data_IF_999452844978
#
_entry.id   IF_999452844978
#
_cell.length_a   1.000
_cell.length_b   1.000
_cell.length_c   1.000
_cell.angle_alpha   90.00
_cell.angle_beta   90.00
_cell.angle_gamma   90.00
#
_symmetry.space_group_name_H-M   'P 1'
#
loop_
_entity.id
_entity.type
_entity.pdbx_description
1 polymer ?
#
# COMPACT_ATOMS: atom_id res chain seq x y z
N UNK A 1 -80.68 40.65 -15.90
CA UNK A 1 -78.97 40.36 -17.02
C UNK A 1 -78.10 41.09 -16.65
N UNK A 2 -77.29 40.76 -15.93
CA UNK A 2 -76.37 41.05 -15.22
C UNK A 2 -74.74 41.18 -16.17
N UNK A 3 -73.88 42.42 -16.20
CA UNK A 3 -72.92 42.92 -16.68
C UNK A 3 -72.20 42.45 -15.51
N UNK A 4 -70.98 41.39 -16.75
CA UNK A 4 -69.56 40.76 -16.60
C UNK A 4 -68.62 41.55 -17.28
N UNK A 5 -68.25 42.42 -16.44
CA UNK A 5 -66.27 43.29 -17.22
C UNK A 5 -65.31 42.46 -16.88
N UNK A 6 -64.91 41.85 -18.47
CA UNK A 6 -63.78 41.02 -18.13
C UNK A 6 -63.09 41.63 -18.69
N UNK A 7 -61.70 42.45 -19.26
CA UNK A 7 -61.19 42.16 -20.41
C UNK A 7 -60.25 41.27 -20.53
N UNK A 8 -59.66 40.73 -21.70
CA UNK A 8 -58.97 39.76 -22.33
C UNK A 8 -57.79 40.06 -21.32
N UNK A 9 -57.21 38.79 -19.87
CA UNK A 9 -56.07 38.86 -19.66
C UNK A 9 -54.93 38.23 -20.38
N UNK A 10 -54.37 39.47 -21.14
CA UNK A 10 -53.05 39.27 -21.17
C UNK A 10 -51.91 38.97 -20.38
N UNK A 11 -51.67 38.18 -20.12
CA UNK A 11 -50.12 37.51 -19.76
C UNK A 11 -48.98 38.35 -20.12
N UNK A 12 -48.63 39.27 -19.78
CA UNK A 12 -47.51 39.73 -20.84
C UNK A 12 -46.68 38.76 -20.02
N UNK A 13 -45.95 37.54 -20.25
CA UNK A 13 -44.98 37.13 -19.93
C UNK A 13 -44.11 37.77 -20.37
N UNK A 14 -43.23 39.03 -19.65
CA UNK A 14 -42.44 39.51 -19.61
C UNK A 14 -40.75 38.38 -20.12
N UNK A 15 -40.90 38.01 -21.41
CA UNK A 15 -39.68 37.49 -22.13
C UNK A 15 -39.04 39.25 -21.95
N UNK A 16 -38.73 40.02 -20.98
CA UNK A 16 -37.46 40.07 -20.57
C UNK A 16 -36.14 38.98 -20.59
N UNK A 17 -35.41 38.81 -21.97
CA UNK A 17 -34.55 38.32 -21.90
C UNK A 17 -33.69 39.14 -21.17
N UNK A 18 -33.62 39.09 -19.86
CA UNK A 18 -32.38 39.83 -19.20
C UNK A 18 -31.69 39.07 -19.32
N UNK A 19 -30.47 38.64 -19.80
CA UNK A 19 -29.21 37.18 -19.90
C UNK A 19 -29.31 37.58 -18.11
N UNK A 20 -29.14 36.03 -17.16
CA UNK A 20 -29.07 35.54 -16.58
C UNK A 20 -27.64 36.04 -16.13
N UNK A 21 -27.42 36.91 -14.86
CA UNK A 21 -26.08 37.28 -14.47
C UNK A 21 -24.86 35.76 -14.55
N UNK A 22 -23.44 36.10 -15.04
CA UNK A 22 -23.24 35.14 -14.99
C UNK A 22 -22.49 35.41 -13.33
N UNK A 23 -22.55 33.93 -12.76
CA UNK A 23 -22.05 33.80 -11.17
C UNK A 23 -20.46 33.52 -11.43
N UNK A 24 -19.90 34.26 -10.36
CA UNK A 24 -18.79 33.94 -10.26
C UNK A 24 -18.06 32.50 -9.76
N UNK A 25 -16.89 31.96 -9.57
CA UNK A 25 -16.63 30.88 -9.29
C UNK A 25 -16.59 30.67 -7.84
N UNK A 26 -17.18 29.06 -7.08
CA UNK A 26 -17.30 28.92 -5.73
C UNK A 26 -16.58 27.80 -5.52
N UNK A 27 -15.80 28.07 -4.60
CA UNK A 27 -15.28 26.46 -3.91
C UNK A 27 -16.18 26.12 -3.61
N UNK A 28 -17.11 24.21 -4.11
CA UNK A 28 -17.31 23.16 -3.24
C UNK A 28 -16.85 22.50 -2.99
N UNK A 29 -15.59 21.99 -3.05
CA UNK A 29 -14.94 20.96 -2.69
C UNK A 29 -12.94 21.21 -2.76
N UNK A 30 -12.39 21.82 -1.68
CA UNK A 30 -11.31 22.31 -2.24
C UNK A 30 -10.32 20.98 -2.58
N UNK A 31 -9.06 21.13 -2.92
CA UNK A 31 -8.05 20.60 -3.66
C UNK A 31 -7.41 19.54 -2.40
N UNK A 32 -7.34 18.13 -2.90
CA UNK A 32 -6.50 17.15 -2.26
C UNK A 32 -5.33 16.48 -2.54
N UNK A 33 -4.72 16.71 -1.90
CA UNK A 33 -3.06 16.04 -2.49
C UNK A 33 -2.72 14.98 -1.51
N UNK A 34 -2.31 14.09 -2.60
CA UNK A 34 -1.84 12.54 -2.63
C UNK A 34 -0.50 12.34 -2.59
N UNK A 35 0.37 11.36 -1.99
CA UNK A 35 1.15 10.99 -1.70
C UNK A 35 2.01 10.77 -0.72
N UNK A 36 3.40 10.64 -1.14
CA UNK A 36 4.33 10.24 0.12
C UNK A 36 5.49 11.44 0.24
N UNK A 37 5.28 12.16 1.22
CA UNK A 37 6.21 13.25 1.54
C UNK A 37 7.47 12.87 2.00
N UNK A 38 8.02 12.31 1.02
CA UNK A 38 9.73 11.86 0.95
C UNK A 38 10.35 12.59 -0.11
N UNK A 39 11.79 12.75 -0.16
CA UNK A 39 12.58 13.07 -0.97
C UNK A 39 12.58 12.33 -2.14
N UNK A 40 12.65 12.62 -3.45
CA UNK A 40 12.25 11.95 -5.06
C UNK A 40 10.74 11.53 -5.31
N UNK A 41 10.17 11.68 -4.04
CA UNK A 41 8.44 10.92 -4.55
C UNK A 41 7.88 12.52 -4.98
N UNK A 42 6.67 12.38 -5.77
CA UNK A 42 6.07 12.98 -6.15
C UNK A 42 4.78 13.21 -5.75
N UNK A 43 4.19 14.11 -5.06
CA UNK A 43 2.69 14.68 -4.59
C UNK A 43 1.90 15.23 -5.94
N UNK A 44 0.56 14.75 -5.78
CA UNK A 44 -0.29 15.11 -7.02
C UNK A 44 -1.65 15.75 -6.16
N UNK A 45 -1.88 16.44 -6.73
CA UNK A 45 -3.37 17.56 -6.14
C UNK A 45 -4.23 17.76 -7.41
N UNK A 46 -5.61 17.00 -6.69
CA UNK A 46 -7.10 17.59 -7.71
C UNK A 46 -7.21 18.95 -7.66
N UNK A 47 -8.25 19.52 -8.91
CA UNK A 47 -8.60 20.98 -8.67
C UNK A 47 -9.27 21.55 -7.59
N UNK A 48 -9.99 20.46 -6.92
CA UNK A 48 -11.35 20.70 -6.26
C UNK A 48 -12.56 20.81 -7.40
N UNK A 49 -13.73 21.25 -6.88
CA UNK A 49 -15.00 21.57 -6.81
C UNK A 49 -15.24 22.62 -7.47
N UNK A 50 -15.54 23.52 -8.36
CA UNK A 50 -15.90 24.70 -8.39
C UNK A 50 -17.26 24.77 -9.13
N UNK A 51 -18.70 25.91 -8.62
CA UNK A 51 -19.79 25.90 -8.89
C UNK A 51 -19.51 27.46 -9.50
N UNK A 52 -20.33 28.19 -10.70
CA UNK A 52 -20.02 29.33 -11.16
C UNK A 52 -21.00 29.21 -12.52
N UNK A 53 -20.86 29.96 -13.44
CA UNK A 53 -21.27 30.36 -14.88
C UNK A 53 -20.05 29.56 -15.86
N UNK A 54 -20.07 28.65 -16.30
CA UNK A 54 -19.21 28.12 -17.36
C UNK A 54 -18.68 29.21 -18.50
N UNK A 55 -17.76 29.08 -19.27
CA UNK A 55 -16.56 28.18 -18.83
C UNK A 55 -15.61 28.81 -17.49
N UNK A 56 -15.13 27.88 -16.91
CA UNK A 56 -14.59 28.14 -15.43
C UNK A 56 -12.95 27.64 -15.74
N UNK A 57 -12.28 28.28 -15.68
CA UNK A 57 -10.49 28.16 -15.93
C UNK A 57 -10.26 28.01 -14.38
N UNK A 58 -9.07 26.84 -14.23
CA UNK A 58 -8.88 26.57 -12.84
C UNK A 58 -6.95 27.12 -13.67
N UNK A 59 -6.59 27.90 -12.11
CA UNK A 59 -5.25 28.01 -11.93
C UNK A 59 -4.73 27.42 -10.55
N UNK A 60 -3.58 26.36 -10.41
CA UNK A 60 -3.08 25.40 -9.52
C UNK A 60 -1.15 25.70 -9.38
N UNK A 61 -1.05 26.03 -7.79
CA UNK A 61 -0.13 25.75 -7.18
C UNK A 61 0.16 24.95 -6.30
N UNK A 62 1.40 24.63 -5.97
CA UNK A 62 1.98 23.83 -4.30
C UNK A 62 2.59 25.45 -3.53
N UNK A 63 2.54 24.94 -2.42
CA UNK A 63 2.88 25.55 -1.32
C UNK A 63 3.73 24.90 -0.26
N UNK A 64 4.60 25.74 0.64
CA UNK A 64 5.12 25.13 1.49
C UNK A 64 5.14 26.05 2.54
N UNK A 65 5.23 25.36 3.87
CA UNK A 65 5.59 26.06 4.86
C UNK A 65 6.72 25.46 6.28
N UNK A 66 7.94 25.79 6.92
CA UNK A 66 8.21 25.44 7.50
C UNK A 66 7.76 25.18 9.12
N UNK A 67 6.35 25.78 9.24
CA UNK A 67 5.84 26.18 10.33
C UNK A 67 4.33 26.02 10.76
N UNK A 68 3.81 25.24 9.89
CA UNK A 68 2.43 25.53 8.98
C UNK A 68 1.25 26.17 9.18
N UNK A 69 1.68 28.09 10.17
CA UNK A 69 0.98 28.98 9.69
C UNK A 69 1.70 29.91 8.47
N UNK A 70 2.75 29.70 7.97
CA UNK A 70 3.05 31.16 6.68
C UNK A 70 3.44 29.39 5.83
N UNK A 71 2.62 30.39 4.79
CA UNK A 71 3.05 29.53 3.33
C UNK A 71 3.24 30.27 2.45
N UNK A 72 4.79 29.83 1.67
CA UNK A 72 5.29 30.22 0.42
C UNK A 72 4.86 29.76 -0.71
N UNK A 73 4.47 30.06 -2.15
CA UNK A 73 4.57 29.83 -3.23
C UNK A 73 5.60 29.08 -3.83
N UNK A 74 5.54 27.87 -4.50
CA UNK A 74 6.79 26.99 -5.41
C UNK A 74 6.60 27.83 -6.76
N UNK A 75 7.76 28.46 -7.05
CA UNK A 75 7.49 28.89 -8.91
C UNK A 75 6.84 27.36 -9.69
N UNK A 76 5.88 28.33 -10.31
CA UNK A 76 5.06 27.29 -11.60
C UNK A 76 6.01 26.21 -12.28
N UNK A 77 7.12 26.30 -12.48
CA UNK A 77 8.12 25.72 -13.03
C UNK A 77 8.48 24.57 -12.58
N UNK A 78 7.95 24.48 -11.50
CA UNK A 78 8.15 22.73 -10.34
C UNK A 78 6.97 22.28 -10.60
N UNK A 79 5.90 22.31 -11.18
CA UNK A 79 4.89 22.14 -11.57
C UNK A 79 3.49 22.62 -10.82
N UNK A 80 2.53 21.85 -11.45
CA UNK A 80 0.93 22.88 -10.75
C UNK A 80 0.04 22.13 -10.36
N UNK A 81 -0.41 20.49 -11.26
CA UNK A 81 -0.84 19.62 -10.36
C UNK A 81 -0.49 18.28 -10.02
N UNK A 82 1.33 18.70 -10.25
CA UNK A 82 2.35 17.46 -9.54
C UNK A 82 3.53 18.60 -8.99
N UNK A 83 4.50 17.80 -8.33
CA UNK A 83 5.47 18.21 -7.66
C UNK A 83 6.16 16.86 -7.35
N UNK A 84 7.41 16.98 -7.70
CA UNK A 84 8.57 16.13 -7.07
C UNK A 84 9.51 16.89 -5.87
N UNK A 85 9.04 16.42 -4.69
CA UNK A 85 9.93 16.35 -3.75
C UNK A 85 11.49 16.70 -3.86
N UNK A 86 12.41 17.43 -3.02
CA UNK A 86 14.14 17.62 -3.47
C UNK A 86 14.22 17.68 -1.88
N UNK A 87 15.67 17.60 -1.92
CA UNK A 87 16.31 17.70 -0.66
C UNK A 87 16.31 19.28 -0.04
N UNK A 88 15.79 20.25 -0.34
CA UNK A 88 15.22 21.82 0.08
C UNK A 88 14.10 21.52 1.00
N UNK A 89 13.13 20.44 0.35
CA UNK A 89 12.04 20.24 0.98
C UNK A 89 12.13 19.36 2.58
N UNK A 90 12.82 18.86 2.58
CA UNK A 90 13.41 18.19 3.76
C UNK A 90 12.49 19.39 5.23
N UNK A 91 11.67 18.43 6.15
CA UNK A 91 11.05 19.31 7.20
C UNK A 91 9.76 19.89 6.86
N UNK A 92 9.94 20.23 5.39
CA UNK A 92 8.91 21.06 5.36
C UNK A 92 6.94 20.24 5.23
N UNK A 93 5.55 21.00 5.38
CA UNK A 93 4.50 20.83 5.09
C UNK A 93 4.54 21.54 3.70
N UNK A 94 3.92 20.91 2.88
CA UNK A 94 3.56 21.05 1.39
C UNK A 94 1.51 20.84 0.92
N UNK A 95 1.39 21.82 0.86
CA UNK A 95 0.01 21.69 0.29
C UNK A 95 -0.62 22.51 -1.15
N UNK A 96 -1.58 21.88 -1.30
CA UNK A 96 -1.87 22.48 -3.26
C UNK A 96 -3.01 23.79 -2.96
N UNK A 97 -2.93 24.66 -3.46
CA UNK A 97 -4.02 25.32 -3.64
C UNK A 97 -4.19 25.79 -4.94
N UNK A 98 -5.15 26.42 -5.14
CA UNK A 98 -6.44 26.56 -6.33
C UNK A 98 -7.07 27.69 -6.18
N UNK A 99 -7.08 28.03 -7.46
CA UNK A 99 -8.50 29.51 -7.70
C UNK A 99 -8.86 29.42 -9.22
N UNK A 100 -9.98 29.91 -9.19
CA UNK A 100 -10.63 29.80 -10.33
C UNK A 100 -11.18 30.83 -10.77
N UNK A 101 -11.38 31.15 -12.10
CA UNK A 101 -11.94 32.10 -12.55
C UNK A 101 -12.51 32.10 -13.93
N UNK A 102 -13.90 33.16 -14.08
CA UNK A 102 -14.89 33.01 -15.49
C UNK A 102 -15.17 34.50 -15.35
N UNK A 103 -16.11 34.51 -17.01
CA UNK A 103 -16.29 36.06 -17.44
C UNK A 103 -16.63 36.88 -16.19
N UNK A 104 -17.59 35.87 -14.99
CA UNK A 104 -18.02 37.08 -13.92
C UNK A 104 -16.81 37.34 -13.02
N UNK A 105 -16.03 37.22 -12.77
CA UNK A 105 -15.19 37.21 -11.72
C UNK A 105 -13.70 35.97 -11.24
N UNK A 106 -13.17 36.70 -10.25
CA UNK A 106 -12.05 35.57 -10.16
C UNK A 106 -12.06 35.25 -8.26
N UNK A 107 -12.36 34.19 -8.29
CA UNK A 107 -11.74 33.51 -7.00
C UNK A 107 -10.57 34.20 -5.87
N UNK A 108 -10.98 33.79 -4.47
CA UNK A 108 -9.76 33.73 -3.52
C UNK A 108 -8.90 32.26 -3.90
N UNK A 109 -7.73 32.55 -3.46
CA UNK A 109 -7.06 30.74 -3.28
C UNK A 109 -7.35 30.13 -1.98
N UNK A 110 -7.95 28.96 -2.80
CA UNK A 110 -8.25 27.60 -1.76
C UNK A 110 -7.10 26.96 -1.53
N UNK A 111 -6.69 26.84 -0.14
CA UNK A 111 -5.59 25.41 0.20
C UNK A 111 -6.15 24.28 0.63
N UNK A 112 -5.73 23.10 0.13
CA UNK A 112 -5.80 21.80 0.18
C UNK A 112 -5.15 22.02 1.88
N UNK A 113 -5.74 20.36 2.51
CA UNK A 113 -4.84 19.76 3.71
C UNK A 113 -3.27 19.56 3.14
N UNK A 114 -2.49 19.90 4.16
CA UNK A 114 -0.84 20.05 4.42
C UNK A 114 -0.44 18.08 4.21
N UNK A 115 -0.01 17.81 3.32
CA UNK A 115 1.26 16.45 3.57
C UNK A 115 2.27 16.76 4.41
N UNK A 116 2.75 16.22 5.01
CA UNK A 116 4.47 16.42 5.65
C UNK A 116 4.57 16.12 7.12
N UNK A 117 5.55 16.55 8.03
CA UNK A 117 6.38 17.16 7.07
C UNK A 117 7.71 16.15 6.28
N UNK A 118 7.75 16.38 5.45
CA UNK A 118 8.84 16.07 3.93
C UNK A 118 10.11 15.12 4.85
N UNK A 119 10.30 14.27 4.60
CA UNK A 119 11.67 13.24 4.89
C UNK A 119 12.59 12.91 3.66
N UNK A 120 13.43 12.77 4.35
CA UNK A 120 14.88 12.30 3.46
C UNK A 120 14.28 10.77 2.53
N UNK A 121 14.94 10.90 1.36
CA UNK A 121 14.58 9.60 0.27
C UNK A 121 15.45 8.87 1.92
N UNK A 122 15.00 7.62 1.64
CA UNK A 122 15.32 6.16 2.27
C UNK A 122 16.91 6.41 1.90
N UNK A 123 18.24 6.13 2.52
CA UNK A 123 19.27 5.76 2.06
C UNK A 123 19.54 4.56 1.54
N UNK A 124 19.87 4.51 0.27
CA UNK A 124 20.47 2.85 -0.08
C UNK A 124 20.79 1.81 0.98
N UNK A 125 20.28 0.96 1.82
CA UNK A 125 20.55 0.07 2.48
C UNK A 125 22.01 -0.23 1.77
N UNK A 126 23.45 -0.11 2.18
CA UNK A 126 24.97 -0.64 1.72
C UNK A 126 24.67 -1.74 2.01
N UNK A 127 25.16 -2.83 0.39
CA UNK A 127 24.87 -4.48 0.68
C UNK A 127 25.98 -4.60 1.97
N UNK A 128 25.72 -5.04 2.79
CA UNK A 128 26.45 -5.59 3.92
C UNK A 128 25.80 -5.19 5.35
N UNK A 129 25.08 -4.55 5.25
CA UNK A 129 24.58 -3.95 6.65
C UNK A 129 23.27 -4.41 7.14
N UNK A 130 22.79 -5.21 6.17
CA UNK A 130 21.47 -5.93 6.27
C UNK A 130 21.23 -6.63 8.11
N UNK A 131 20.69 -6.48 8.92
CA UNK A 131 20.99 -6.37 10.10
C UNK A 131 19.94 -8.46 10.22
N UNK A 132 19.29 -9.03 8.80
CA UNK A 132 19.10 -9.70 9.01
C UNK A 132 20.37 -10.80 8.53
N UNK A 133 20.69 -12.33 9.09
CA UNK A 133 21.80 -13.01 8.22
C UNK A 133 20.94 -13.33 7.11
N UNK A 134 21.72 -13.72 5.86
CA UNK A 134 21.00 -14.04 4.71
C UNK A 134 20.83 -16.04 4.91
N UNK A 135 20.08 -15.86 4.50
CA UNK A 135 19.56 -17.84 4.41
C UNK A 135 20.67 -18.36 3.36
N UNK A 136 20.94 -19.88 3.54
CA UNK A 136 21.61 -20.60 3.37
C UNK A 136 20.98 -22.04 2.90
N UNK A 137 21.84 -22.79 2.47
CA UNK A 137 21.66 -24.30 1.80
C UNK A 137 21.30 -25.07 3.15
N UNK A 138 21.45 -25.10 3.97
CA UNK A 138 21.24 -25.04 5.47
C UNK A 138 19.88 -24.78 6.47
N UNK A 139 19.74 -23.42 5.95
CA UNK A 139 18.43 -22.89 6.47
C UNK A 139 17.15 -23.51 6.12
N UNK A 140 16.07 -23.70 6.87
CA UNK A 140 14.66 -24.19 6.68
C UNK A 140 13.84 -23.16 7.22
N UNK A 141 12.98 -22.61 6.05
CA UNK A 141 11.91 -21.69 6.71
C UNK A 141 10.61 -22.19 6.04
N UNK A 142 9.24 -22.66 7.22
CA UNK A 142 8.21 -22.35 6.64
C UNK A 142 7.55 -21.14 6.66
N UNK A 143 6.98 -21.39 4.78
CA UNK A 143 5.79 -20.16 4.90
C UNK A 143 4.53 -20.34 5.32
N UNK A 144 3.67 -19.77 6.37
CA UNK A 144 2.89 -20.32 6.91
C UNK A 144 2.14 -19.20 6.67
N UNK A 145 0.59 -19.61 5.85
CA UNK A 145 -0.15 -18.62 5.10
C UNK A 145 -1.34 -19.02 4.67
N UNK A 146 -1.16 -18.57 3.17
CA UNK A 146 -2.86 -18.58 2.42
C UNK A 146 -2.69 -18.39 0.93
N UNK A 147 -3.63 -18.32 0.01
CA UNK A 147 -3.15 -18.11 -1.27
C UNK A 147 -2.76 -17.14 -1.73
N UNK A 148 -2.23 -16.02 -1.17
CA UNK A 148 -1.17 -14.53 -1.27
C UNK A 148 0.17 -14.93 -0.64
N UNK A 149 0.49 -16.45 -0.31
CA UNK A 149 2.03 -16.40 0.14
C UNK A 149 2.45 -17.98 -1.01
N UNK A 150 1.28 -18.37 -1.59
CA UNK A 150 1.68 -19.23 -2.64
C UNK A 150 1.79 -18.43 -3.98
N UNK A 151 1.73 -17.13 -3.61
CA UNK A 151 2.12 -16.13 -5.30
C UNK A 151 3.77 -16.22 -5.51
N UNK A 152 4.25 -16.70 -3.85
CA UNK A 152 5.72 -16.55 -4.47
C UNK A 152 6.74 -17.80 -3.91
N UNK A 153 5.57 -18.86 -3.02
CA UNK A 153 6.96 -20.08 -2.65
C UNK A 153 5.96 -21.14 -3.50
N UNK A 154 4.76 -20.91 -4.34
CA UNK A 154 4.59 -22.28 -5.39
C UNK A 154 3.44 -21.77 -6.38
N UNK A 155 3.90 -21.43 -7.02
CA UNK A 155 3.29 -21.49 -8.44
C UNK A 155 3.51 -22.05 -9.50
N UNK A 156 2.96 -23.07 -10.02
CA UNK A 156 3.25 -23.69 -11.16
C UNK A 156 4.66 -24.07 -11.26
N UNK A 157 5.15 -24.31 -13.20
CA UNK A 157 6.52 -24.33 -12.98
C UNK A 157 7.37 -22.91 -13.18
N UNK A 158 8.47 -22.89 -13.22
CA UNK A 158 9.05 -21.58 -13.46
C UNK A 158 8.59 -20.72 -14.37
N UNK A 159 8.50 -19.54 -14.08
CA UNK A 159 9.40 -18.54 -13.74
C UNK A 159 8.40 -18.13 -12.26
N UNK A 160 7.30 -18.71 -12.05
CA UNK A 160 5.92 -18.55 -11.02
C UNK A 160 6.51 -18.66 -9.39
N UNK A 161 7.55 -19.51 -9.05
CA UNK A 161 8.18 -20.33 -8.24
C UNK A 161 9.31 -19.89 -7.17
N UNK A 162 9.46 -19.34 -5.82
CA UNK A 162 10.62 -18.59 -5.52
C UNK A 162 11.89 -19.90 -5.38
N UNK A 163 11.41 -21.36 -4.99
CA UNK A 163 12.71 -22.60 -5.13
C UNK A 163 13.08 -22.73 -6.49
N UNK A 164 12.35 -22.59 -7.56
CA UNK A 164 13.07 -22.55 -9.39
C UNK A 164 13.98 -21.54 -8.82
N UNK A 165 13.86 -20.25 -9.07
CA UNK A 165 14.50 -19.05 -8.77
C UNK A 165 15.75 -19.48 -8.19
N UNK A 166 15.48 -19.64 -6.54
CA UNK A 166 16.97 -20.53 -6.13
C UNK A 166 18.00 -21.31 -6.48
N UNK A 167 17.19 -22.48 -7.15
CA UNK A 167 17.95 -23.20 -7.83
C UNK A 167 18.69 -22.96 -8.75
N UNK A 168 17.87 -22.03 -9.68
CA UNK A 168 18.78 -21.40 -11.37
C UNK A 168 19.53 -20.49 -10.51
N UNK A 169 20.16 -19.90 -9.65
CA UNK A 169 21.28 -19.31 -8.90
C UNK A 169 22.21 -20.20 -7.85
N UNK A 170 21.64 -21.55 -8.05
CA UNK A 170 22.69 -22.74 -7.26
C UNK A 170 22.24 -22.51 -5.78
N UNK A 171 21.34 -22.90 -5.18
CA UNK A 171 20.76 -22.82 -4.12
C UNK A 171 20.49 -24.41 -4.27
N UNK A 172 20.55 -25.53 -3.44
CA UNK A 172 19.95 -26.39 -3.08
C UNK A 172 18.79 -27.24 -2.60
N UNK A 173 18.23 -27.85 -2.35
CA UNK A 173 17.51 -28.86 -2.04
C UNK A 173 16.23 -27.88 -1.66
N UNK A 174 15.83 -27.20 -2.35
CA UNK A 174 14.98 -25.86 -1.93
C UNK A 174 13.49 -26.26 -1.95
N UNK A 175 13.06 -27.38 -2.17
CA UNK A 175 12.27 -28.41 -1.71
C UNK A 175 12.25 -28.97 -0.19
N UNK A 176 12.97 -29.36 0.15
CA UNK A 176 13.06 -29.47 1.71
C UNK A 176 13.45 -28.60 2.92
N UNK A 177 14.06 -27.22 2.08
CA UNK A 177 14.64 -26.05 2.77
C UNK A 177 13.51 -25.00 2.61
N UNK A 178 12.52 -24.74 2.13
CA UNK A 178 11.51 -23.83 1.39
C UNK A 178 10.36 -24.70 1.70
N UNK A 179 9.75 -24.54 2.78
CA UNK A 179 8.32 -25.56 3.11
C UNK A 179 7.29 -24.45 2.63
N UNK A 180 5.90 -25.03 2.02
CA UNK A 180 5.27 -24.12 1.82
C UNK A 180 3.93 -24.55 3.23
N UNK A 181 3.46 -24.06 3.93
CA UNK A 181 2.35 -24.28 5.09
C UNK A 181 1.29 -23.36 5.03
N UNK A 182 0.30 -23.92 3.96
CA UNK A 182 -0.83 -23.01 3.72
C UNK A 182 -2.61 -23.40 3.84
N UNK A 183 -3.53 -22.49 4.35
CA UNK A 183 -4.71 -22.70 4.20
C UNK A 183 -5.12 -21.48 3.88
N UNK A 184 -6.00 -21.78 2.64
CA UNK A 184 -6.79 -20.55 1.51
C UNK A 184 -7.53 -20.14 2.13
N UNK A 185 -7.50 -18.26 2.33
CA UNK A 185 -7.84 -17.23 3.20
C UNK A 185 -7.97 -16.83 4.45
N UNK A 186 -6.77 -18.21 5.18
CA UNK A 186 -6.88 -17.98 6.52
C UNK A 186 -6.06 -16.60 7.16
N UNK A 187 -6.95 -16.46 8.45
CA UNK A 187 -5.76 -15.77 8.69
C UNK A 187 -4.93 -16.41 10.24
N UNK A 188 -3.80 -15.59 10.54
CA UNK A 188 -3.54 -15.78 11.40
C UNK A 188 -4.43 -16.71 13.01
N UNK A 189 -5.22 -16.18 13.76
CA UNK A 189 -5.97 -17.29 13.72
C UNK A 189 -6.54 -18.46 13.82
N UNK A 190 -7.11 -18.36 12.39
CA UNK A 190 -7.61 -19.85 11.65
C UNK A 190 -6.19 -20.49 11.73
N UNK A 191 -4.91 -19.92 11.49
CA UNK A 191 -3.85 -20.87 11.57
C UNK A 191 -3.25 -21.72 12.58
N UNK A 192 -3.25 -20.76 13.68
CA UNK A 192 -3.39 -21.31 15.31
C UNK A 192 -4.01 -22.60 15.59
N UNK A 193 -5.34 -22.20 15.12
CA UNK A 193 -6.07 -23.21 16.13
C UNK A 193 -6.60 -24.79 15.12
N UNK A 194 -6.30 -24.40 13.49
CA UNK A 194 -7.20 -25.06 12.63
C UNK A 194 -5.16 -25.81 11.61
N UNK A 195 -4.66 -25.87 12.93
CA UNK A 195 -3.46 -25.71 11.63
C UNK A 195 -3.31 -27.25 11.08
N UNK A 196 -4.35 -28.05 11.29
CA UNK A 196 -4.40 -29.45 10.71
C UNK A 196 -5.28 -29.75 9.72
N UNK A 197 -5.29 -28.50 8.87
CA UNK A 197 -6.26 -28.34 7.52
C UNK A 197 -5.32 -28.14 6.13
N UNK A 198 -4.21 -28.21 6.99
CA UNK A 198 -2.73 -28.16 5.77
C UNK A 198 -2.74 -29.37 5.03
N UNK A 199 -3.73 -30.33 5.40
CA UNK A 199 -3.45 -31.64 4.61
C UNK A 199 -2.19 -32.28 5.04
N UNK A 200 -1.63 -32.64 3.97
CA UNK A 200 -0.10 -33.23 3.95
C UNK A 200 0.81 -31.83 3.93
N UNK A 201 2.07 -31.92 4.85
CA UNK A 201 2.67 -31.09 4.95
C UNK A 201 3.33 -30.99 6.32
N UNK A 202 4.00 -30.09 6.74
CA UNK A 202 4.99 -29.57 8.31
C UNK A 202 3.98 -28.25 8.07
N UNK A 203 3.59 -28.26 9.47
CA UNK A 203 2.83 -27.48 10.08
C UNK A 203 3.62 -26.00 10.98
N UNK A 204 3.70 -25.08 10.81
CA UNK A 204 3.85 -23.94 11.57
C UNK A 204 4.09 -23.97 13.37
N UNK A 205 2.26 -24.23 13.55
CA UNK A 205 2.41 -24.42 15.47
C UNK A 205 2.84 -25.21 15.29
N UNK A 206 3.32 -26.95 14.72
CA UNK A 206 3.35 -27.99 15.76
C UNK A 206 5.22 -28.50 15.36
N UNK A 207 5.57 -28.64 14.02
CA UNK A 207 6.99 -28.65 13.77
C UNK A 207 7.55 -27.56 13.29
N UNK A 208 7.56 -26.37 14.48
CA UNK A 208 8.49 -25.33 14.48
C UNK A 208 9.86 -25.20 14.80
N UNK A 209 10.44 -26.22 15.49
CA UNK A 209 11.18 -26.94 15.35
C UNK A 209 12.64 -27.23 14.97
N UNK A 210 11.98 -27.35 13.84
CA UNK A 210 12.74 -27.77 12.23
C UNK A 210 13.36 -26.71 11.88
N UNK A 211 12.53 -25.57 11.80
CA UNK A 211 12.64 -24.65 10.88
C UNK A 211 13.62 -23.10 11.51
N UNK A 212 14.31 -22.91 10.46
CA UNK A 212 15.24 -21.63 11.32
C UNK A 212 14.57 -20.32 11.63
N UNK A 213 13.11 -20.23 10.20
CA UNK A 213 12.68 -19.03 9.63
C UNK A 213 11.27 -19.19 9.94
N UNK A 214 10.20 -18.59 10.84
CA UNK A 214 9.27 -18.97 10.36
C UNK A 214 8.73 -17.33 9.41
N UNK A 215 8.30 -17.57 8.33
CA UNK A 215 7.09 -16.57 7.16
C UNK A 215 6.09 -17.13 7.62
N UNK A 216 5.74 -15.56 8.11
CA UNK A 216 3.97 -15.76 8.27
C UNK A 216 2.99 -14.27 7.96
N UNK A 217 2.39 -14.52 7.35
CA UNK A 217 1.10 -13.51 6.94
C UNK A 217 -0.49 -13.34 7.75
N UNK A 218 -0.97 -11.99 7.99
CA UNK A 218 -2.42 -12.17 8.08
C UNK A 218 -3.15 -12.09 6.85
N UNK A 219 -4.94 -12.46 7.52
CA UNK A 219 -5.55 -12.41 5.85
C UNK A 219 -5.90 -11.68 5.69
N UNK A 220 -6.43 -11.41 3.97
CA UNK A 220 -6.79 -10.29 3.65
C UNK A 220 -8.35 -9.82 3.82
N UNK A 221 -8.76 -8.21 3.74
CA UNK A 221 -7.91 -7.39 4.31
C UNK A 221 -7.42 -7.17 6.07
N UNK A 222 -6.14 -7.10 6.42
CA UNK A 222 -5.55 -7.01 7.54
C UNK A 222 -6.60 -6.09 8.42
N UNK A 223 -6.48 -6.08 9.67
CA UNK A 223 -7.92 -5.00 10.38
C UNK A 223 -6.77 -3.99 10.08
N UNK A 224 -7.50 -2.56 10.42
CA UNK A 224 -6.72 -1.14 10.69
C UNK A 224 -6.26 -1.15 12.36
N UNK A 225 -4.88 -0.65 12.23
CA UNK A 225 -4.45 -0.40 13.86
C UNK A 225 -5.37 0.48 14.30
N UNK A 226 -6.58 1.02 13.93
CA UNK A 226 -7.54 1.73 15.03
C UNK A 226 -8.89 0.52 15.19
N UNK A 227 -8.84 -0.35 14.64
CA UNK A 227 -9.67 -1.29 14.92
C UNK A 227 -9.83 -2.98 15.87
N UNK A 228 -10.63 -2.64 16.63
CA UNK A 228 -10.90 -3.65 17.42
C UNK A 228 -10.10 -5.18 16.92
N UNK A 229 -10.47 -5.32 15.27
CA UNK A 229 -9.72 -6.71 14.91
C UNK A 229 -7.96 -6.85 15.51
N UNK A 230 -7.77 -5.80 15.23
CA UNK A 230 -6.35 -5.84 15.39
C UNK A 230 -5.88 -6.40 16.44
N UNK A 231 -6.32 -6.44 17.76
CA UNK A 231 -6.08 -7.27 18.95
C UNK A 231 -5.62 -8.13 18.75
N UNK A 232 -6.48 -9.07 18.35
CA UNK A 232 -7.27 -10.55 18.15
C UNK A 232 -5.85 -10.86 17.27
N UNK A 233 -5.71 -10.11 15.81
CA UNK A 233 -4.34 -10.26 15.44
C UNK A 233 -3.04 -10.00 15.92
N UNK A 234 -2.94 -9.21 17.10
CA UNK A 234 -1.63 -9.32 17.27
C UNK A 234 -1.64 -10.10 18.56
N UNK A 235 -2.52 -11.00 18.75
CA UNK A 235 -2.38 -12.00 20.08
C UNK A 235 -1.87 -13.15 19.24
N UNK A 236 -2.29 -13.52 17.74
CA UNK A 236 -2.24 -14.60 17.52
C UNK A 236 -0.91 -14.56 16.56
N UNK A 237 -0.17 -12.94 15.92
CA UNK A 237 1.22 -13.24 15.61
C UNK A 237 1.92 -13.20 16.98
N UNK A 238 1.57 -13.08 18.23
CA UNK A 238 2.54 -12.66 19.23
C UNK A 238 2.72 -14.49 19.81
N UNK A 239 1.81 -15.11 19.34
CA UNK A 239 1.64 -16.46 19.98
C UNK A 239 2.92 -17.43 18.97
N UNK A 240 2.67 -17.43 17.74
CA UNK A 240 3.72 -17.43 16.72
C UNK A 240 5.30 -17.32 16.93
N UNK A 241 5.26 -15.59 17.41
CA UNK A 241 6.55 -15.27 17.75
C UNK A 241 7.00 -15.84 18.81
N UNK A 242 6.12 -16.35 19.70
CA UNK A 242 6.54 -16.92 21.22
C UNK A 242 6.95 -18.47 20.93
N UNK A 243 6.03 -18.89 19.87
CA UNK A 243 6.94 -19.87 19.85
C UNK A 243 7.53 -20.36 19.03
N UNK A 244 7.77 -19.21 18.49
CA UNK A 244 9.73 -19.90 17.26
C UNK A 244 10.51 -19.49 17.88
N UNK A 245 10.58 -18.05 19.01
CA UNK A 245 11.46 -17.81 20.18
C UNK A 245 11.53 -18.87 20.80
N UNK A 246 10.75 -19.84 21.47
CA UNK A 246 11.05 -20.71 22.53
C UNK A 246 11.77 -22.32 22.32
N UNK A 247 10.85 -22.68 20.65
CA UNK A 247 11.05 -24.05 20.27
C UNK A 247 12.17 -23.61 18.92
N UNK A 248 11.89 -22.45 17.93
CA UNK A 248 12.10 -22.64 16.79
C UNK A 248 13.64 -22.66 16.55
N UNK A 249 14.23 -23.46 15.60
CA UNK A 249 15.73 -23.58 15.20
C UNK A 249 16.81 -22.55 14.97
N UNK A 250 16.07 -21.30 14.43
CA UNK A 250 16.71 -19.99 14.52
C UNK A 250 16.31 -18.64 15.04
N UNK A 251 15.21 -18.88 15.45
CA UNK A 251 14.33 -18.03 16.33
C UNK A 251 14.15 -16.50 15.34
N UNK A 252 13.95 -16.66 14.02
CA UNK A 252 13.42 -15.53 13.22
C UNK A 252 12.34 -15.75 12.84
N UNK A 253 11.59 -14.75 12.68
CA UNK A 253 10.05 -14.64 12.34
C UNK A 253 9.93 -13.08 11.41
N UNK A 254 9.63 -13.41 10.27
CA UNK A 254 9.40 -12.63 8.84
C UNK A 254 7.51 -12.38 9.09
N UNK A 255 6.95 -11.26 8.87
CA UNK A 255 5.69 -11.00 8.71
C UNK A 255 5.57 -10.66 6.95
N UNK A 256 5.30 -11.54 6.30
CA UNK A 256 5.18 -11.00 4.95
C UNK A 256 3.36 -10.11 4.87
N UNK A 257 3.51 -9.09 4.36
CA UNK A 257 2.70 -8.19 3.54
C UNK A 257 1.85 -8.58 2.56
N UNK A 258 0.22 -8.38 2.42
CA UNK A 258 0.01 -8.61 1.28
C UNK A 258 -0.78 -7.41 0.78
N UNK A 259 -1.54 -7.36 -0.38
CA UNK A 259 -2.44 -6.57 -0.88
C UNK A 259 -3.66 -6.12 -1.02
N UNK A 260 -5.07 -5.39 -1.32
CA UNK A 260 -5.88 -5.15 -2.10
C UNK A 260 -6.52 -6.07 -2.71
N UNK A 261 -7.92 -6.43 -2.87
CA UNK A 261 -8.01 -6.93 -4.44
C UNK A 261 -8.27 -5.58 -5.13
N UNK A 262 -8.24 -5.79 -6.48
CA UNK A 262 -8.09 -4.64 -7.10
C UNK A 262 -9.23 -4.06 -7.06
N UNK A 263 -10.38 -4.16 -6.87
CA UNK A 263 -11.79 -3.89 -6.36
C UNK A 263 -11.76 -2.90 -5.42
N UNK A 264 -10.59 -3.18 -4.13
CA UNK A 264 -10.40 -2.47 -3.37
C UNK A 264 -10.52 -3.46 -1.92
N UNK A 265 -9.66 -3.32 -1.00
CA UNK A 265 -9.92 -4.36 0.29
C UNK A 265 -10.72 -5.42 1.03
N UNK A 266 -10.87 -6.07 0.86
CA UNK A 266 -12.24 -6.77 0.94
C UNK A 266 -13.15 -7.37 -0.41
N UNK A 267 -12.75 -6.83 -1.43
CA UNK A 267 -13.15 -6.86 -3.06
C UNK A 267 -14.86 -6.23 -2.88
N UNK A 268 -15.44 -7.38 -3.53
CA UNK A 268 -17.27 -6.80 -3.28
C UNK A 268 -17.81 -6.80 -2.22
N UNK A 269 -17.21 -6.66 -0.99
CA UNK A 269 -18.04 -7.23 0.33
C UNK A 269 -16.72 -6.48 1.24
N UNK A 270 -16.92 -5.31 0.81
CA UNK A 270 -15.51 -4.57 1.53
C UNK A 270 -16.06 -4.63 3.18
N UNK A 271 -15.14 -4.61 4.20
CA UNK A 271 -15.68 -4.51 5.88
C UNK A 271 -15.24 -2.90 5.85
N UNK A 272 -16.45 -2.39 6.93
CA UNK A 272 -16.76 -1.30 7.26
C UNK A 272 -15.53 -0.09 7.31
N UNK A 273 -14.43 -0.65 7.68
CA UNK A 273 -13.83 0.17 8.18
C UNK A 273 -12.58 0.44 6.97
N UNK A 274 -12.92 -0.67 5.94
CA UNK A 274 -12.08 -0.44 4.65
C UNK A 274 -13.05 0.32 2.82
N UNK A 275 -14.27 0.81 3.72
CA UNK A 275 -15.31 1.54 2.85
C UNK A 275 -14.82 2.60 2.43
N UNK A 276 -14.53 2.67 0.90
CA UNK A 276 -13.81 4.05 0.12
C UNK A 276 -12.00 3.88 -0.64
N UNK A 277 -12.04 2.60 0.40
CA UNK A 277 -10.64 2.75 -0.18
C UNK A 277 -10.67 1.70 -1.37
N UNK A 278 -9.33 2.22 -2.52
CA UNK A 278 -9.07 1.12 -3.74
C UNK A 278 -8.42 0.49 -3.80
N UNK A 279 -7.63 -0.35 -4.47
CA UNK A 279 -6.24 -1.36 -4.31
C UNK A 279 -5.07 -0.35 -4.46
N UNK A 280 -5.03 0.95 -4.94
CA UNK A 280 -4.06 1.75 -5.09
C UNK A 280 -3.95 2.69 -3.26
N UNK A 281 -5.19 3.13 -3.51
CA UNK A 281 -5.16 4.21 -1.53
C UNK A 281 -4.99 3.05 -0.49
N UNK A 282 -5.43 1.73 -0.64
CA UNK A 282 -5.52 0.62 0.32
C UNK A 282 -3.88 0.24 0.68
N UNK A 283 -2.95 0.50 -0.08
CA UNK A 283 -1.91 0.01 0.12
C UNK A 283 -1.22 0.15 1.39
N UNK A 284 -1.20 1.87 1.30
CA UNK A 284 -0.24 3.01 2.42
C UNK A 284 -1.02 2.54 3.42
N UNK A 285 -2.16 1.81 3.48
CA UNK A 285 -3.41 1.55 4.74
C UNK A 285 -2.35 0.01 5.31
N UNK A 286 -2.33 -0.92 3.87
CA UNK A 286 -1.78 -2.28 4.89
C UNK A 286 -0.11 -2.06 4.98
N UNK A 287 0.36 -0.94 4.49
CA UNK A 287 1.58 -0.95 5.28
C UNK A 287 1.83 -0.78 6.86
N UNK A 288 0.68 0.58 7.03
CA UNK A 288 0.37 0.57 8.47
C UNK A 288 0.14 -0.20 9.13
N UNK A 289 -0.98 -1.28 9.16
CA UNK A 289 -1.11 -2.35 9.49
C UNK A 289 -0.39 -3.01 9.66
N UNK A 290 0.60 -3.48 8.79
CA UNK A 290 1.83 -4.85 9.12
C UNK A 290 2.84 -3.97 9.50
N UNK A 291 3.37 -3.33 9.73
CA UNK A 291 4.42 -2.28 10.61
C UNK A 291 3.83 -2.13 11.77
N UNK A 292 2.61 -2.00 11.95
CA UNK A 292 2.07 -1.85 13.08
C UNK A 292 2.15 -3.23 14.35
N UNK A 293 1.74 -4.40 13.38
CA UNK A 293 1.98 -5.49 13.72
C UNK A 293 3.21 -6.26 14.09
N UNK A 294 4.05 -5.91 12.98
CA UNK A 294 5.63 -5.97 13.27
C UNK A 294 6.12 -5.80 14.62
N UNK A 295 5.95 -4.09 14.66
CA UNK A 295 6.58 -3.14 16.07
C UNK A 295 5.99 -3.67 16.88
N UNK A 296 4.82 -4.05 17.31
CA UNK A 296 4.06 -4.74 18.75
C UNK A 296 4.12 -5.83 18.48
N UNK A 297 4.77 -6.78 17.75
CA UNK A 297 5.04 -8.19 18.47
C UNK A 297 6.49 -7.98 18.36
N UNK A 298 7.57 -7.41 17.95
CA UNK A 298 9.03 -7.03 18.42
C UNK A 298 8.60 -6.66 20.02
N UNK A 299 8.13 -5.75 20.04
CA UNK A 299 8.33 -4.65 21.25
C UNK A 299 7.84 -5.65 22.38
N UNK A 300 6.59 -6.76 22.30
CA UNK A 300 6.01 -7.42 22.72
C UNK A 300 7.28 -8.86 23.70
N UNK A 301 7.50 -9.36 22.67
CA UNK A 301 8.52 -10.25 22.77
C UNK A 301 9.48 -9.86 23.48
N UNK A 302 10.42 -8.68 23.90
CA UNK A 302 11.12 -8.04 23.95
C UNK A 302 10.99 -7.92 25.88
N UNK A 303 9.56 -8.12 26.41
CA UNK A 303 8.81 -7.93 27.48
C UNK A 303 8.64 -9.67 28.07
N UNK A 304 8.15 -9.99 26.83
CA UNK A 304 8.23 -11.69 27.62
C UNK A 304 9.43 -12.48 27.62
N UNK A 305 10.23 -12.18 26.71
CA UNK A 305 12.05 -12.61 26.84
C UNK A 305 13.34 -11.82 26.88
N UNK A 306 13.10 -11.20 28.07
CA UNK A 306 14.10 -10.04 28.21
C UNK A 306 15.71 -10.65 27.63
N UNK A 307 15.95 -11.66 27.81
CA UNK A 307 17.10 -12.14 27.16
C UNK A 307 17.83 -12.38 25.60
N UNK A 308 16.21 -11.69 25.10
CA UNK A 308 16.26 -11.72 22.93
C UNK A 308 17.45 -10.37 23.06
N UNK A 309 17.97 -10.89 21.77
CA UNK A 309 19.21 -9.70 21.37
C UNK A 309 18.46 -8.58 21.14
N UNK A 310 19.04 -7.27 21.58
CA UNK A 310 18.61 -5.92 21.57
C UNK A 310 18.35 -5.53 20.16
N UNK A 311 18.65 -6.49 19.08
CA UNK A 311 18.45 -5.89 17.42
C UNK A 311 17.20 -7.31 17.16
N UNK A 312 16.69 -8.64 18.02
CA UNK A 312 15.84 -9.34 17.65
C UNK A 312 14.92 -8.43 16.99
N UNK A 313 13.72 -8.76 16.13
CA UNK A 313 12.81 -7.86 15.54
C UNK A 313 11.61 -8.89 14.74
N UNK A 314 10.19 -8.81 14.70
CA UNK A 314 9.88 -9.34 13.42
C UNK A 314 9.92 -8.38 12.57
N UNK A 315 10.79 -9.21 11.40
CA UNK A 315 10.78 -8.54 10.16
C UNK A 315 9.80 -8.69 9.43
N UNK A 316 9.60 -7.33 8.21
CA UNK A 316 8.29 -6.85 7.44
C UNK A 316 9.19 -6.91 6.33
N UNK A 317 8.76 -8.44 5.42
CA UNK A 317 8.48 -8.15 3.77
C UNK A 317 7.65 -7.55 3.07
N UNK A 318 8.17 -6.26 2.07
CA UNK A 318 6.84 -5.64 2.03
C UNK A 318 6.30 -6.02 0.53
N UNK A 319 5.29 -6.87 0.20
CA UNK A 319 4.90 -7.40 -1.06
C UNK A 319 3.70 -6.47 -0.93
N UNK A 320 3.19 -5.53 -0.31
CA UNK A 320 2.62 -4.57 -0.66
C UNK A 320 3.32 -3.30 -1.05
N UNK A 321 4.51 -2.92 -0.98
CA UNK A 321 5.48 -2.06 -1.48
C UNK A 321 5.61 -2.18 -2.90
N UNK A 322 5.94 -3.55 -3.17
CA UNK A 322 6.04 -4.24 -4.66
C UNK A 322 4.83 -3.97 -5.50
N UNK A 323 3.73 -4.28 -5.13
CA UNK A 323 2.30 -3.61 -5.70
C UNK A 323 2.34 -2.12 -6.05
N UNK A 324 2.72 -1.35 -5.17
CA UNK A 324 2.86 -0.08 -5.12
C UNK A 324 3.25 0.19 -6.11
N UNK A 325 4.69 0.15 -6.30
CA UNK A 325 5.66 0.39 -6.96
C UNK A 325 5.44 -0.19 -8.50
N UNK A 326 4.72 -1.60 -8.42
CA UNK A 326 4.68 -1.71 -10.07
C UNK A 326 3.06 -0.88 -10.87
N UNK A 327 2.19 -1.20 -9.28
CA UNK A 327 1.25 0.14 -9.64
C UNK A 327 1.48 1.60 -10.66
N UNK A 328 2.48 2.23 -9.55
CA UNK A 328 2.96 3.53 -10.23
C UNK A 328 3.82 3.57 -11.49
N UNK A 329 4.86 2.15 -11.59
CA UNK A 329 5.81 2.28 -12.49
C UNK A 329 4.94 2.00 -13.94
N UNK A 330 3.42 1.00 -13.87
CA UNK A 330 2.57 1.12 -15.06
C UNK A 330 2.08 2.20 -15.38
N UNK A 331 1.35 3.09 -14.63
CA UNK A 331 0.86 4.28 -14.75
C UNK A 331 1.95 5.44 -15.40
N UNK A 332 3.53 5.40 -15.22
CA UNK A 332 4.31 5.80 -15.38
C UNK A 332 4.92 5.50 -17.03
N UNK A 333 4.18 4.58 -17.71
CA UNK A 333 4.54 3.80 -18.57
C UNK A 333 6.15 3.22 -18.77
N UNK A 334 6.78 2.87 -17.37
CA UNK A 334 7.74 2.66 -17.26
C UNK A 334 7.90 0.58 -17.56
N UNK A 335 6.51 -0.19 -17.24
CA UNK A 335 6.74 -1.17 -17.92
C UNK A 335 6.49 -1.96 -18.76
N UNK A 336 7.25 -2.56 -19.35
CA UNK A 336 7.34 -2.85 -20.94
C UNK A 336 6.62 -3.51 -21.55
N UNK A 337 5.19 -3.25 -22.09
CA UNK A 337 3.92 -3.70 -22.64
C UNK A 337 2.88 -4.11 -21.31
N UNK A 338 3.17 -3.52 -20.28
CA UNK A 338 1.92 -4.03 -19.58
C UNK A 338 1.46 -2.35 -19.11
N UNK A 339 -0.21 -2.31 -19.67
CA UNK A 339 -0.32 -0.79 -19.19
C UNK A 339 -2.00 -0.53 -18.45
N UNK A 340 -2.31 -1.92 -17.71
CA UNK A 340 -2.82 -1.65 -16.54
C UNK A 340 -2.35 -3.16 -15.32
N UNK A 341 -2.68 -2.39 -14.24
CA UNK A 341 -2.21 -3.96 -13.22
C UNK A 341 -2.83 -5.26 -13.12
N UNK A 342 -4.33 -5.17 -13.75
CA UNK A 342 -5.06 -5.91 -14.44
C UNK A 342 -4.51 -7.23 -14.61
N UNK A 343 -3.21 -6.56 -15.89
CA UNK A 343 -2.78 -7.66 -16.51
C UNK A 343 -1.61 -8.26 -15.98
N UNK A 344 -1.73 -8.50 -14.38
CA UNK A 344 -0.69 -8.60 -13.62
C UNK A 344 -1.31 -9.53 -12.69
N UNK A 345 -2.48 -10.00 -12.93
CA UNK A 345 -3.47 -10.61 -12.14
C UNK A 345 -4.37 -11.70 -12.74
N UNK A 346 -4.80 -13.35 -12.44
CA UNK A 346 -5.60 -13.95 -12.51
C UNK A 346 -7.17 -13.79 -12.48
N UNK A 347 -7.13 -13.54 -11.36
CA UNK A 347 -8.43 -13.14 -10.76
C UNK A 347 -8.35 -11.57 -9.80
N UNK A 348 -9.36 -11.08 -8.95
CA UNK A 348 -9.48 -10.24 -8.45
C UNK A 348 -8.30 -9.84 -7.60
N UNK A 349 -7.44 -10.65 -7.12
CA UNK A 349 -6.47 -10.69 -5.60
C UNK A 349 -5.52 -11.94 -6.11
N UNK A 350 -5.35 -12.76 -6.97
CA UNK A 350 -4.34 -13.41 -7.21
C UNK A 350 -3.57 -13.13 -8.32
N UNK A 351 -2.25 -13.08 -7.95
CA UNK A 351 -1.30 -12.60 -9.05
C UNK A 351 -1.16 -13.46 -10.43
N UNK A 352 -0.62 -13.19 -11.54
CA UNK A 352 -0.54 -14.10 -12.71
C UNK A 352 0.78 -14.41 -12.67
N UNK A 353 1.25 -15.16 -13.73
CA UNK A 353 3.05 -15.89 -13.04
C UNK A 353 3.65 -14.86 -13.35
N UNK A 354 3.53 -13.66 -14.34
CA UNK A 354 4.50 -12.59 -14.56
C UNK A 354 4.50 -11.81 -13.15
N UNK A 355 3.72 -11.73 -12.28
CA UNK A 355 3.39 -10.42 -10.81
C UNK A 355 4.29 -12.04 -9.98
N UNK A 356 3.85 -13.35 -9.82
CA UNK A 356 4.42 -13.76 -9.45
C UNK A 356 5.89 -13.84 -9.05
N UNK A 357 5.92 -14.02 -10.41
CA UNK A 357 8.18 -14.40 -10.75
C UNK A 357 8.72 -12.95 -9.90
N UNK A 358 7.89 -11.56 -10.30
CA UNK A 358 8.63 -10.69 -9.60
C UNK A 358 8.21 -10.85 -7.72
N UNK A 359 7.49 -11.12 -7.23
CA UNK A 359 7.24 -11.24 -5.91
C UNK A 359 7.81 -12.08 -5.18
N UNK A 360 8.43 -13.47 -6.06
CA UNK A 360 9.34 -14.68 -5.98
C UNK A 360 10.82 -14.15 -6.11
N UNK A 361 11.20 -12.66 -6.87
CA UNK A 361 12.24 -11.86 -7.09
C UNK A 361 12.55 -11.48 -5.71
N UNK A 362 11.68 -10.55 -4.86
CA UNK A 362 11.13 -9.78 -3.67
C UNK A 362 11.89 -10.77 -2.67
N UNK A 363 11.51 -12.04 -2.47
CA UNK A 363 11.47 -12.86 -1.15
C UNK A 363 12.31 -13.56 -1.48
N UNK A 364 12.99 -14.20 -2.70
CA UNK A 364 13.99 -14.30 -3.02
C UNK A 364 15.76 -13.61 -2.55
N UNK A 365 15.37 -12.35 -2.50
CA UNK A 365 16.14 -11.59 -2.33
C UNK A 365 16.42 -11.11 -0.75
N UNK A 366 15.05 -11.01 -0.53
CA UNK A 366 15.30 -10.22 0.92
C UNK A 366 15.72 -11.43 2.21
N UNK A 367 15.09 -12.50 1.86
CA UNK A 367 15.71 -13.91 2.57
C UNK A 367 17.12 -14.49 2.03
N UNK A 368 17.10 -14.22 1.40
CA UNK A 368 18.81 -14.70 0.93
C UNK A 368 19.67 -14.08 0.48
N UNK A 369 19.53 -12.58 0.86
CA UNK A 369 20.31 -10.91 0.12
C UNK A 369 21.02 -11.40 -1.20
N UNK A 370 20.38 -12.12 -2.19
CA UNK A 370 20.96 -12.60 -3.25
C UNK A 370 21.27 -11.33 -4.60
N UNK A 371 21.68 -10.30 -5.29
CA UNK A 371 20.92 -9.68 -6.25
C UNK A 371 21.40 -10.70 -7.53
N UNK A 372 19.64 -10.60 -7.75
CA UNK A 372 18.74 -11.46 -8.95
C UNK A 372 19.17 -10.97 -10.44
N UNK A 373 20.02 -9.34 -10.26
CA UNK A 373 20.07 -8.57 -11.32
C UNK A 373 20.99 -8.98 -12.56
N UNK A 374 22.48 -9.80 -11.37
CA UNK A 374 23.48 -10.32 -11.74
C UNK A 374 23.67 -11.91 -12.46
N UNK A 375 22.66 -12.22 -11.81
CA UNK A 375 22.08 -14.23 -12.39
C UNK A 375 22.08 -14.18 -13.94
N UNK A 376 22.44 -15.10 -14.11
CA UNK A 376 22.65 -15.21 -16.00
C UNK A 376 21.52 -16.03 -16.13
N UNK A 377 21.20 -16.09 -15.18
CA UNK A 377 19.51 -17.22 -15.99
C UNK A 377 18.40 -17.20 -14.86
N UNK A 378 18.38 -15.47 -14.60
CA UNK A 378 17.09 -15.09 -14.06
C UNK A 378 16.52 -13.86 -14.38
#
# INVERSE_FOLDING_TARGET
>A
MMNSFWPPFRIRVGLNGDPVPAQPPVNTAPPVATGTPQVGEALTATAGLWSGTAPIEVTQRWLWSDDGETWTGYPPARGTASITLDEDDIGRLIAPNVRAQNAAGQSGWVRGVALGPVVAADEPVEPGDFARTASTNSTRSIHSGHSLTDSYVHIGPFPGNMRAILESIGYMDTWGNVIKSTIPGSTLYWRWDHDDEIGEGERAVEDIDQFHTLMITEGGPPPRTTSEGMVNTLDYLCRFAANTVENGAGNEVILWSIWPDLNGPGGAEPPAEWTGFTFRTGLPEYENSFKYMADYATWKMHQLYPSLPEDWRVWLFPGHKWMERVYDDIQNELVPGITDIQELFGDGIHPDTTACYGLSCLVATCLYQVNLTEAENV
#
